data_IF_963520332488
#
_entry.id   IF_963520332488
#
_cell.length_a   1.000
_cell.length_b   1.000
_cell.length_c   1.000
_cell.angle_alpha   90.00
_cell.angle_beta   90.00
_cell.angle_gamma   90.00
#
_symmetry.space_group_name_H-M   'P 1'
#
loop_
_entity.id
_entity.type
_entity.pdbx_description
1 polymer ?
#
# COMPACT_ATOMS: atom_id res chain seq x y z
N UNK A 1 -0.84 5.71 -23.61
CA UNK A 1 -0.84 5.74 -22.22
C UNK A 1 -0.32 4.59 -21.37
N UNK A 2 1.08 4.10 -21.24
CA UNK A 2 0.72 2.30 -20.90
C UNK A 2 0.56 2.75 -19.40
N UNK A 3 -0.83 1.94 -18.63
CA UNK A 3 -0.98 1.99 -17.45
C UNK A 3 -0.20 0.64 -17.18
N UNK A 4 1.25 0.89 -16.41
CA UNK A 4 1.75 -0.37 -16.08
C UNK A 4 1.52 -0.51 -14.28
N UNK A 5 0.64 -1.23 -14.37
CA UNK A 5 0.25 -1.82 -13.20
C UNK A 5 1.30 -2.51 -12.45
N UNK A 6 1.28 -2.51 -11.55
CA UNK A 6 2.98 -2.50 -10.46
C UNK A 6 2.56 -4.30 -9.98
N UNK A 7 2.97 -5.13 -10.95
CA UNK A 7 3.09 -6.67 -10.78
C UNK A 7 3.23 -7.05 -9.10
N UNK A 8 2.79 -7.97 -8.86
CA UNK A 8 2.74 -8.30 -7.12
C UNK A 8 4.09 -8.11 -6.57
N UNK A 9 5.01 -8.53 -7.77
CA UNK A 9 6.42 -8.27 -7.29
C UNK A 9 7.31 -7.32 -7.18
N UNK A 10 6.31 -6.59 -7.95
CA UNK A 10 6.95 -5.18 -7.57
C UNK A 10 6.64 -4.19 -6.29
N UNK A 11 5.10 -4.54 -5.96
CA UNK A 11 4.26 -3.87 -4.14
C UNK A 11 5.62 -4.10 -3.29
N UNK A 12 6.16 -4.98 -3.19
CA UNK A 12 7.47 -5.13 -2.06
C UNK A 12 8.27 -3.91 -2.36
N UNK A 13 8.62 -3.75 -3.09
CA UNK A 13 9.47 -2.90 -3.21
C UNK A 13 8.88 -1.00 -3.42
N UNK A 14 7.57 -1.17 -3.83
CA UNK A 14 7.34 0.18 -3.80
C UNK A 14 7.07 0.58 -2.12
N UNK A 15 6.52 -0.39 -1.36
CA UNK A 15 6.03 -0.51 -0.20
C UNK A 15 6.84 -0.23 0.32
N UNK A 16 8.28 -1.10 0.54
CA UNK A 16 10.14 -0.65 0.91
C UNK A 16 10.38 0.34 1.08
N UNK A 17 10.29 1.03 -0.53
CA UNK A 17 10.33 2.41 -0.33
C UNK A 17 10.02 3.58 0.09
N UNK A 18 8.67 3.53 -0.18
CA UNK A 18 7.75 4.59 0.83
C UNK A 18 8.35 4.30 1.94
N UNK A 19 8.37 3.33 2.98
CA UNK A 19 8.58 3.05 4.48
C UNK A 19 9.88 3.94 4.53
N UNK A 20 10.96 3.85 3.79
CA UNK A 20 12.08 4.21 3.89
C UNK A 20 11.60 5.90 3.58
N UNK A 21 10.93 6.64 3.24
CA UNK A 21 10.78 7.29 2.96
C UNK A 21 10.31 8.42 4.72
N UNK A 22 9.52 7.58 5.12
CA UNK A 22 8.32 7.46 6.18
C UNK A 22 9.44 8.24 7.37
N UNK A 23 10.51 9.25 7.31
CA UNK A 23 11.11 10.08 8.38
C UNK A 23 10.35 11.23 8.71
N UNK A 24 10.44 11.37 10.04
CA UNK A 24 10.04 13.13 10.38
C UNK A 24 10.39 14.25 10.06
N UNK A 25 11.29 14.59 9.39
CA UNK A 25 11.69 15.71 9.03
C UNK A 25 11.79 16.76 9.51
N UNK A 26 11.11 17.01 10.66
CA UNK A 26 10.85 18.27 11.78
C UNK A 26 9.28 18.13 11.71
N UNK A 27 8.54 17.58 11.67
CA UNK A 27 7.19 17.35 11.54
C UNK A 27 7.12 16.63 13.25
N UNK A 28 6.11 16.96 14.05
CA UNK A 28 5.56 16.88 15.49
C UNK A 28 5.00 15.08 14.93
N UNK A 29 4.24 15.38 13.75
CA UNK A 29 3.36 13.77 13.73
C UNK A 29 4.16 13.06 12.70
N UNK A 30 4.11 11.28 13.48
CA UNK A 30 4.43 10.44 12.78
C UNK A 30 3.82 9.96 11.75
N UNK A 31 4.57 9.95 10.29
CA UNK A 31 4.11 9.49 9.46
C UNK A 31 3.39 8.31 8.70
N UNK A 32 2.54 8.53 8.32
CA UNK A 32 1.38 7.76 8.02
C UNK A 32 1.03 7.11 6.35
N UNK A 33 1.74 5.87 6.00
CA UNK A 33 1.52 5.33 5.09
C UNK A 33 0.01 4.56 4.77
N UNK A 34 -0.86 4.98 3.83
CA UNK A 34 -1.63 4.37 3.25
C UNK A 34 -2.01 3.89 1.73
N UNK A 35 -2.04 3.01 1.48
CA UNK A 35 -2.09 1.84 0.84
C UNK A 35 -3.02 1.07 0.36
N UNK A 36 -3.11 0.83 -1.16
CA UNK A 36 -4.31 -0.31 -2.03
C UNK A 36 -2.91 -1.07 -2.13
N UNK A 37 -3.04 -2.86 -2.07
CA UNK A 37 -2.56 -3.77 -2.22
C UNK A 37 -3.10 -4.77 -2.53
N UNK A 38 -2.73 -6.18 -3.46
CA UNK A 38 -3.03 -7.40 -3.05
C UNK A 38 -3.24 -7.87 -1.79
N UNK A 39 -4.69 -8.54 -1.89
CA UNK A 39 -4.78 -9.29 -0.84
C UNK A 39 -4.02 -10.21 -0.06
N UNK A 40 -2.95 -10.65 -0.99
CA UNK A 40 -2.32 -11.74 -0.51
C UNK A 40 -0.76 -11.11 0.25
N UNK A 41 -0.81 -9.85 -0.02
CA UNK A 41 0.15 -9.32 0.57
C UNK A 41 0.30 -8.72 2.10
N UNK A 42 1.19 -8.99 2.50
CA UNK A 42 1.89 -9.21 3.93
C UNK A 42 2.71 -8.09 4.22
N UNK A 43 2.75 -7.44 5.19
CA UNK A 43 3.90 -6.71 5.87
C UNK A 43 3.40 -6.83 7.42
N UNK A 44 4.83 -6.92 8.71
CA UNK A 44 4.69 -6.85 9.55
C UNK A 44 4.24 -5.56 10.16
N UNK A 45 4.20 -4.55 9.56
CA UNK A 45 3.86 -3.14 10.46
C UNK A 45 3.02 -2.37 9.69
N UNK A 46 2.27 -3.77 9.13
CA UNK A 46 0.63 -3.18 8.27
C UNK A 46 -0.77 -3.76 8.69
N UNK A 47 -1.39 -2.83 9.53
CA UNK A 47 -2.69 -2.44 9.77
C UNK A 47 -3.45 -2.94 8.57
N UNK A 48 -4.47 -3.83 8.24
CA UNK A 48 -5.69 -3.84 7.74
C UNK A 48 -7.32 -3.03 8.27
N UNK A 49 -6.94 -1.99 7.24
CA UNK A 49 -8.30 -1.39 7.43
C UNK A 49 -9.35 -1.75 6.70
N UNK A 50 -9.46 -2.05 5.52
CA UNK A 50 -10.60 -2.67 4.37
C UNK A 50 -9.67 -3.62 3.51
N UNK A 51 -11.04 -4.39 3.39
CA UNK A 51 -10.69 -5.26 1.65
C UNK A 51 -11.91 -5.29 0.95
N UNK A 52 -11.16 -4.82 -0.35
CA UNK A 52 -12.00 -3.88 -1.40
C UNK A 52 -13.24 -4.69 -2.32
N UNK A 53 -14.22 -5.14 -2.54
CA UNK A 53 -14.85 -5.57 -3.19
C UNK A 53 -14.31 -5.99 -4.50
N UNK A 54 -14.29 -7.04 -5.00
CA UNK A 54 -13.69 -7.55 -6.57
C UNK A 54 -13.57 -6.86 -7.74
N UNK A 55 -14.62 -6.19 -7.66
CA UNK A 55 -15.86 -5.15 -8.74
C UNK A 55 -15.35 -3.63 -8.78
N UNK A 56 -14.66 -3.71 -7.45
CA UNK A 56 -14.14 -2.20 -7.45
C UNK A 56 -13.62 -1.53 -8.57
N UNK A 57 -13.05 -1.89 -9.41
CA UNK A 57 -12.25 -1.78 -10.43
C UNK A 57 -12.99 -2.03 -11.64
N UNK A 58 -13.67 -0.95 -12.02
CA UNK A 58 -14.38 -0.80 -13.65
C UNK A 58 -13.53 -1.56 -14.68
N UNK A 59 -11.99 -1.61 -14.46
CA UNK A 59 -11.28 -2.09 -15.80
C UNK A 59 -10.94 -3.29 -15.31
N UNK A 60 -10.94 -4.09 -14.49
CA UNK A 60 -10.21 -5.38 -13.95
C UNK A 60 -10.99 -5.87 -12.80
N UNK A 61 -11.19 -7.48 -12.50
CA UNK A 61 -11.31 -7.84 -11.51
C UNK A 61 -9.98 -7.94 -10.57
N UNK A 62 -9.90 -7.60 -9.55
CA UNK A 62 -9.03 -7.71 -8.37
C UNK A 62 -9.15 -7.74 -7.22
N UNK A 63 -8.25 -8.71 -6.91
CA UNK A 63 -8.66 -8.83 -4.97
C UNK A 63 -7.63 -7.73 -4.42
N UNK A 64 -8.02 -7.12 -3.70
CA UNK A 64 -7.04 -5.46 -3.14
C UNK A 64 -7.86 -5.29 -1.69
N UNK A 65 -7.28 -5.04 -0.83
CA UNK A 65 -7.22 -4.17 0.23
C UNK A 65 -6.75 -2.90 0.76
N UNK A 66 -6.99 -2.12 1.64
CA UNK A 66 -6.46 -1.22 1.73
C UNK A 66 -5.90 -1.25 3.24
N UNK A 67 -3.93 -0.96 3.67
CA UNK A 67 -3.63 -0.84 4.34
C UNK A 67 -2.78 0.28 5.12
N UNK A 68 -2.62 0.09 6.50
CA UNK A 68 -1.73 1.39 6.91
C UNK A 68 -0.55 0.70 7.28
N UNK A 69 0.10 1.61 7.78
CA UNK A 69 1.77 1.51 8.40
C UNK A 69 1.89 3.14 8.84
N UNK A 70 2.51 2.51 10.14
CA UNK A 70 2.51 3.85 10.94
C UNK A 70 4.49 4.54 10.81
N UNK A 71 5.08 5.52 10.33
CA UNK A 71 6.25 5.47 10.43
C UNK A 71 6.70 5.19 12.12
N UNK A 72 7.70 5.24 12.22
CA UNK A 72 8.65 5.26 14.01
C UNK A 72 8.94 6.66 14.15
#
# INVERSE_FOLDING_TARGET
MNHRFIGPRDVRKHVAAAVSLMGRNGHDDVPTLVALVPITFRHPGAEELETLPADTFDTAKVYTKIIRIRGA
#
